data_IF_675665111813
#
_entry.id   IF_675665111813
#
_cell.length_a   1.000
_cell.length_b   1.000
_cell.length_c   1.000
_cell.angle_alpha   90.00
_cell.angle_beta   90.00
_cell.angle_gamma   90.00
#
_symmetry.space_group_name_H-M   'P 1'
#
loop_
_entity.id
_entity.type
_entity.pdbx_description
1 polymer ?
#
# COMPACT_ATOMS: atom_id res chain seq x y z
N UNK A 1 13.53 -18.89 -28.00
CA UNK A 1 12.71 -19.56 -27.82
C UNK A 1 12.93 -20.34 -26.29
N UNK A 2 13.09 -19.78 -24.99
CA UNK A 2 13.71 -20.67 -23.96
C UNK A 2 12.24 -20.04 -22.77
N UNK A 3 11.88 -21.22 -22.42
CA UNK A 3 10.51 -21.01 -21.38
C UNK A 3 11.68 -21.30 -19.90
N UNK A 4 11.26 -20.65 -19.42
CA UNK A 4 12.14 -20.50 -18.09
C UNK A 4 10.87 -20.60 -16.67
N UNK A 5 11.04 -21.89 -16.28
CA UNK A 5 9.45 -21.96 -15.19
C UNK A 5 10.39 -22.52 -14.37
N UNK A 6 10.07 -20.81 -13.13
CA UNK A 6 10.57 -21.40 -11.37
C UNK A 6 9.50 -21.45 -10.96
N UNK A 7 9.11 -22.80 -10.36
CA UNK A 7 8.09 -23.17 -9.46
C UNK A 7 9.05 -23.40 -8.33
N UNK A 8 8.83 -22.85 -6.64
CA UNK A 8 9.42 -23.03 -5.70
C UNK A 8 8.12 -22.92 -4.14
N UNK A 9 7.64 -24.05 -4.47
CA UNK A 9 6.49 -23.73 -3.40
C UNK A 9 7.77 -24.57 -2.06
N UNK A 10 8.22 -23.58 -0.94
CA UNK A 10 8.56 -24.04 0.02
C UNK A 10 7.69 -23.32 1.02
N UNK A 11 6.86 -24.66 1.80
CA UNK A 11 6.07 -25.04 2.95
C UNK A 11 6.81 -25.61 3.98
N UNK A 12 6.78 -24.26 4.68
CA UNK A 12 7.34 -24.50 6.45
C UNK A 12 5.98 -25.06 6.93
N UNK A 13 6.06 -25.91 7.69
CA UNK A 13 4.97 -26.55 8.84
C UNK A 13 5.59 -26.44 9.86
N UNK A 14 5.49 -25.36 11.16
CA UNK A 14 5.77 -25.40 12.34
C UNK A 14 4.37 -25.73 13.60
N UNK A 15 4.43 -27.01 13.92
CA UNK A 15 3.95 -27.15 15.05
C UNK A 15 4.84 -26.91 15.97
N UNK A 16 4.16 -26.36 16.85
CA UNK A 16 4.90 -26.37 18.53
C UNK A 16 4.22 -25.26 19.20
N UNK A 17 3.43 -26.09 19.99
CA UNK A 17 2.80 -25.54 21.35
C UNK A 17 3.88 -25.65 22.30
N UNK A 18 3.78 -23.95 23.11
CA UNK A 18 4.58 -24.32 24.49
C UNK A 18 3.91 -23.28 25.23
N UNK A 19 2.88 -23.67 26.76
CA UNK A 19 2.96 -23.13 27.40
C UNK A 19 4.12 -21.69 28.28
N UNK A 20 3.75 -20.39 28.49
CA UNK A 20 4.65 -20.24 29.60
C UNK A 20 4.96 -18.51 29.20
N UNK A 21 4.33 -17.77 29.84
CA UNK A 21 4.79 -16.38 30.87
C UNK A 21 5.73 -15.21 30.05
N UNK A 22 5.26 -14.25 29.80
CA UNK A 22 5.74 -13.18 30.07
C UNK A 22 6.94 -12.50 28.78
N UNK A 23 6.61 -11.52 28.34
CA UNK A 23 7.42 -10.44 28.26
C UNK A 23 7.18 -9.61 27.08
N UNK A 24 7.06 -8.36 27.06
CA UNK A 24 6.64 -7.03 26.68
C UNK A 24 7.15 -6.95 25.48
N UNK A 25 6.53 -7.17 24.38
CA UNK A 25 7.23 -6.42 22.93
C UNK A 25 6.04 -5.61 21.93
N UNK A 26 6.91 -4.46 21.63
CA UNK A 26 5.85 -3.81 20.72
C UNK A 26 5.46 -4.37 19.36
N UNK A 27 4.80 -5.22 19.06
CA UNK A 27 4.40 -5.78 18.24
C UNK A 27 2.84 -5.74 17.62
N UNK A 28 2.70 -4.52 16.53
CA UNK A 28 1.13 -4.08 16.51
C UNK A 28 0.57 -5.06 15.73
N UNK A 29 0.57 -6.35 16.03
CA UNK A 29 -0.36 -6.76 15.31
C UNK A 29 -1.74 -6.02 15.80
N UNK A 30 -2.65 -5.44 14.81
CA UNK A 30 -3.93 -5.46 14.83
C UNK A 30 -4.73 -6.62 15.00
N UNK A 31 -5.32 -6.98 16.36
CA UNK A 31 -6.17 -8.34 16.34
C UNK A 31 -7.55 -7.65 15.34
N UNK A 32 -7.64 -9.33 14.61
CA UNK A 32 -9.09 -8.90 13.59
C UNK A 32 -9.99 -8.49 14.68
N UNK A 33 -11.39 -7.49 14.31
CA UNK A 33 -11.97 -7.30 14.86
C UNK A 33 -13.11 -8.46 15.58
N UNK A 34 -13.68 -8.46 16.60
CA UNK A 34 -14.57 -9.70 16.99
C UNK A 34 -15.36 -9.60 16.57
N UNK A 35 -15.71 -10.25 15.40
CA UNK A 35 -16.67 -10.30 14.66
C UNK A 35 -17.60 -11.94 15.37
N UNK A 36 -19.10 -11.79 14.66
CA UNK A 36 -19.68 -12.64 14.93
C UNK A 36 -19.00 -13.56 14.09
N UNK A 37 -18.70 -15.21 14.69
CA UNK A 37 -17.81 -16.03 13.99
C UNK A 37 -18.29 -16.07 12.89
N UNK A 38 -18.73 -15.63 11.96
CA UNK A 38 -19.32 -15.95 10.41
C UNK A 38 -18.03 -15.53 9.55
N UNK A 39 -17.23 -14.29 9.78
CA UNK A 39 -16.11 -14.14 9.10
C UNK A 39 -14.86 -14.89 9.67
N UNK A 40 -13.61 -15.61 8.98
CA UNK A 40 -12.60 -15.78 9.38
C UNK A 40 -11.54 -14.81 9.80
N UNK A 41 -11.41 -13.83 8.27
CA UNK A 41 -10.33 -12.69 8.60
C UNK A 41 -11.55 -11.77 7.42
N UNK A 42 -10.38 -10.48 7.98
CA UNK A 42 -11.30 -9.34 7.42
C UNK A 42 -9.77 -8.82 7.20
N UNK A 43 -9.02 -8.29 6.02
CA UNK A 43 -7.95 -7.57 6.00
C UNK A 43 -7.87 -6.66 4.39
N UNK A 44 -7.05 -6.02 4.19
CA UNK A 44 -6.84 -4.84 2.83
C UNK A 44 -4.60 -5.98 2.58
N UNK A 45 -5.41 -6.45 1.45
CA UNK A 45 -3.89 -6.68 0.78
C UNK A 45 -3.86 -6.08 -0.49
N UNK A 46 -2.98 -5.02 -1.06
CA UNK A 46 -2.85 -4.01 -2.07
C UNK A 46 -3.46 -2.82 -1.60
N UNK A 47 -4.72 -2.43 -2.98
CA UNK A 47 -5.84 -1.81 -2.47
C UNK A 47 -6.95 -2.54 -3.02
N UNK A 48 -7.53 -4.02 -1.97
CA UNK A 48 -8.61 -5.01 -2.00
C UNK A 48 -8.57 -5.12 -0.70
N UNK A 49 -10.41 -4.88 -0.16
CA UNK A 49 -10.56 -5.43 0.96
C UNK A 49 -10.83 -6.48 0.80
N UNK A 50 -10.21 -7.58 1.63
CA UNK A 50 -10.46 -9.20 1.66
C UNK A 50 -11.14 -9.62 2.91
N UNK A 51 -12.70 -9.97 2.56
CA UNK A 51 -13.20 -10.84 3.18
C UNK A 51 -13.20 -12.66 3.15
N UNK A 52 -12.61 -13.57 4.31
CA UNK A 52 -12.42 -14.76 4.25
C UNK A 52 -13.59 -14.90 5.26
N UNK A 53 -14.36 -16.08 4.69
CA UNK A 53 -15.38 -17.02 5.72
C UNK A 53 -15.11 -18.87 5.26
N UNK A 54 -16.31 -19.53 6.41
CA UNK A 54 -15.85 -20.88 5.49
C UNK A 54 -16.89 -21.10 4.42
N UNK A 55 -16.45 -22.15 4.08
CA UNK A 55 -17.60 -22.55 2.23
C UNK A 55 -18.91 -22.62 2.77
N UNK A 56 -19.31 -23.26 4.16
CA UNK A 56 -20.77 -23.58 4.59
C UNK A 56 -21.25 -22.58 5.16
N UNK A 57 -20.96 -21.42 4.98
CA UNK A 57 -21.48 -20.26 5.59
C UNK A 57 -22.96 -20.32 4.55
N UNK A 58 -24.00 -19.79 5.50
CA UNK A 58 -25.31 -19.53 5.02
C UNK A 58 -25.74 -17.91 5.26
N UNK A 59 -24.89 -17.69 4.20
CA UNK A 59 -25.40 -15.87 3.67
C UNK A 59 -25.13 -15.94 1.86
N UNK A 60 -25.59 -15.45 1.51
CA UNK A 60 -25.64 -15.07 0.22
C UNK A 60 -25.37 -13.76 -0.53
N UNK A 61 -24.89 -12.88 0.34
CA UNK A 61 -24.54 -11.43 0.27
C UNK A 61 -23.53 -11.06 1.04
N UNK A 62 -22.30 -9.93 0.85
CA UNK A 62 -21.68 -9.21 1.60
C UNK A 62 -21.78 -7.91 1.08
N UNK A 63 -22.12 -6.91 1.79
CA UNK A 63 -22.06 -5.36 2.09
C UNK A 63 -20.98 -5.04 2.80
N UNK A 64 -20.46 -3.60 2.10
CA UNK A 64 -19.21 -3.11 2.60
C UNK A 64 -19.87 -2.08 2.59
N UNK A 65 -20.03 -1.27 3.96
CA UNK A 65 -20.06 -0.12 4.51
C UNK A 65 -19.06 0.78 4.83
N UNK A 66 -19.08 2.43 4.16
CA UNK A 66 -18.05 3.26 4.29
C UNK A 66 -18.16 3.98 5.82
N UNK A 67 -17.45 4.57 6.17
CA UNK A 67 -17.01 5.17 7.61
C UNK A 67 -18.53 6.44 7.26
N UNK A 68 -18.92 7.10 6.27
CA UNK A 68 -20.09 7.73 6.70
C UNK A 68 -21.74 7.01 6.93
N UNK A 69 -21.44 5.65 6.93
CA UNK A 69 -22.76 4.74 6.82
C UNK A 69 -23.29 4.42 5.51
N UNK A 70 -22.54 5.08 4.39
CA UNK A 70 -23.11 5.13 2.88
C UNK A 70 -22.43 3.32 2.30
N UNK A 71 -23.21 2.43 1.54
CA UNK A 71 -22.73 1.82 1.05
C UNK A 71 -21.88 1.69 0.06
N UNK A 72 -20.72 1.08 -0.06
CA UNK A 72 -19.37 1.33 -0.47
C UNK A 72 -19.22 0.19 -1.56
N UNK A 73 -20.09 -1.21 -1.55
CA UNK A 73 -20.26 -2.01 -2.03
C UNK A 73 -20.49 -3.25 -2.09
N UNK A 74 -21.21 -4.05 -2.69
CA UNK A 74 -22.20 -5.21 -2.57
C UNK A 74 -21.35 -6.25 -3.25
N UNK A 75 -21.17 -7.91 -2.86
CA UNK A 75 -20.88 -8.94 -3.34
C UNK A 75 -21.61 -9.80 -3.24
N UNK A 76 -22.28 -10.85 -3.95
CA UNK A 76 -23.34 -12.02 -4.05
C UNK A 76 -22.11 -13.02 -3.50
N UNK A 77 -22.73 -13.96 -2.95
CA UNK A 77 -21.61 -14.91 -2.46
C UNK A 77 -22.06 -16.03 -3.28
N UNK A 78 -21.29 -16.81 -3.90
CA UNK A 78 -21.26 -18.03 -4.78
C UNK A 78 -21.33 -19.19 -4.01
N UNK A 79 -22.10 -20.38 -4.30
CA UNK A 79 -22.21 -21.97 -3.20
C UNK A 79 -20.60 -22.27 -3.51
N UNK A 80 -20.00 -22.36 -2.19
CA UNK A 80 -18.48 -22.93 -1.91
C UNK A 80 -17.91 -22.29 -2.31
N UNK A 81 -17.80 -20.91 -2.37
CA UNK A 81 -16.55 -19.65 -1.90
C UNK A 81 -16.25 -19.28 -0.46
N UNK A 82 -15.28 -19.07 -0.93
CA UNK A 82 -14.22 -18.66 0.63
C UNK A 82 -13.82 -17.62 0.61
N UNK A 83 -14.19 -16.64 -0.27
CA UNK A 83 -13.79 -14.95 0.43
C UNK A 83 -14.60 -14.91 -0.84
N UNK A 84 -14.45 -13.34 -0.33
CA UNK A 84 -15.11 -12.35 -1.56
C UNK A 84 -13.91 -10.69 -1.44
N UNK A 85 -13.59 -9.96 -2.34
CA UNK A 85 -12.71 -8.50 -2.77
C UNK A 85 -13.45 -7.58 -3.30
N UNK A 86 -12.94 -5.88 -2.25
CA UNK A 86 -14.28 -5.03 -2.83
C UNK A 86 -12.49 -4.19 -3.25
N UNK A 87 -12.43 -3.72 -4.27
CA UNK A 87 -11.55 -2.36 -4.38
C UNK A 87 -11.56 -1.14 -4.18
N UNK A 88 -10.78 -1.18 -3.32
CA UNK A 88 -11.13 0.32 -2.64
C UNK A 88 -10.01 1.48 -3.47
N UNK A 89 -9.43 1.27 -4.33
CA UNK A 89 -8.03 1.85 -4.80
C UNK A 89 -7.21 2.26 -4.03
N UNK A 90 -7.07 3.97 -4.07
CA UNK A 90 -6.78 5.12 -2.90
C UNK A 90 -7.08 6.10 -2.96
N UNK A 91 -8.56 5.81 -3.37
CA UNK A 91 -9.24 7.24 -3.63
C UNK A 91 -10.84 6.84 -2.64
N UNK A 92 -10.82 6.23 -1.37
CA UNK A 92 -11.36 5.47 -0.70
C UNK A 92 -11.34 6.66 0.72
N UNK A 93 -12.53 6.84 1.46
CA UNK A 93 -12.80 7.54 2.97
C UNK A 93 -11.73 6.76 3.97
N UNK A 94 -10.72 7.19 4.08
CA UNK A 94 -9.77 6.61 5.64
C UNK A 94 -11.01 6.77 6.83
N UNK A 95 -11.35 5.41 7.71
CA UNK A 95 -11.72 5.22 8.85
C UNK A 95 -12.21 3.77 8.68
N UNK A 96 -13.68 3.42 9.83
CA UNK A 96 -14.27 2.59 10.27
C UNK A 96 -14.84 1.85 8.83
N UNK A 97 -14.84 0.89 8.54
CA UNK A 97 -15.79 0.09 7.43
C UNK A 97 -16.53 -1.27 8.06
N UNK A 98 -17.59 -1.20 7.86
CA UNK A 98 -18.34 -2.46 8.14
C UNK A 98 -18.73 -3.36 7.16
N UNK A 99 -18.54 -4.65 7.57
CA UNK A 99 -18.71 -5.65 6.84
C UNK A 99 -20.21 -6.11 7.56
N UNK A 100 -21.33 -6.59 6.64
CA UNK A 100 -22.55 -6.87 6.95
C UNK A 100 -22.29 -8.28 5.88
N UNK A 101 -22.76 -9.32 6.52
CA UNK A 101 -23.25 -11.06 5.89
C UNK A 101 -24.62 -10.86 5.60
N UNK A 102 -25.38 -10.97 4.98
CA UNK A 102 -27.00 -11.10 4.31
C UNK A 102 -27.24 -12.72 4.36
N UNK A 103 -28.37 -13.04 4.35
CA UNK A 103 -29.09 -14.14 4.00
C UNK A 103 -30.46 -13.79 3.86
N UNK A 104 -30.55 -13.38 2.66
CA UNK A 104 -31.72 -12.85 1.83
C UNK A 104 -31.52 -11.51 2.60
N UNK A 105 -32.99 -10.61 3.39
CA UNK A 105 -32.82 -9.62 4.03
C UNK A 105 -32.12 -9.30 5.67
N UNK A 106 -32.13 -10.87 5.97
CA UNK A 106 -31.54 -11.04 7.43
C UNK A 106 -30.04 -10.72 7.56
N UNK A 107 -29.42 -9.95 8.41
CA UNK A 107 -28.51 -9.87 9.14
C UNK A 107 -28.10 -10.93 9.43
N UNK A 108 -26.75 -11.58 9.18
CA UNK A 108 -26.78 -12.84 10.05
C UNK A 108 -24.51 -12.83 10.47
N UNK A 109 -24.20 -11.81 10.00
CA UNK A 109 -22.76 -11.83 10.67
C UNK A 109 -21.98 -9.69 10.31
N UNK A 110 -21.29 -9.68 11.12
CA UNK A 110 -21.09 -8.46 11.02
C UNK A 110 -19.52 -7.80 11.93
N UNK A 111 -18.65 -7.33 11.03
CA UNK A 111 -17.37 -7.29 11.47
C UNK A 111 -16.97 -5.80 10.98
N UNK A 112 -16.04 -5.12 11.27
CA UNK A 112 -15.37 -3.67 11.12
C UNK A 112 -13.94 -3.92 11.25
N UNK A 113 -13.45 -2.85 10.18
CA UNK A 113 -12.28 -3.16 9.64
C UNK A 113 -12.01 -1.66 9.51
N UNK A 114 -11.13 -1.10 10.14
CA UNK A 114 -10.22 0.31 10.49
C UNK A 114 -9.49 0.29 8.82
N UNK A 115 -9.78 1.33 7.95
CA UNK A 115 -8.77 1.40 6.58
C UNK A 115 -8.03 2.90 6.84
N UNK A 116 -7.15 2.93 7.16
CA UNK A 116 -6.58 4.55 7.19
C UNK A 116 -4.58 4.39 6.61
N UNK A 117 -4.65 4.56 6.25
CA UNK A 117 -3.17 5.15 5.26
C UNK A 117 -1.92 5.66 6.39
N UNK A 118 -1.03 4.97 6.18
CA UNK A 118 -0.29 5.94 7.71
C UNK A 118 1.46 5.86 6.92
N UNK A 119 1.65 7.04 5.64
CA UNK A 119 2.88 6.97 5.18
C UNK A 119 4.11 7.82 5.94
N UNK A 120 5.12 6.91 6.17
CA UNK A 120 6.75 7.42 6.95
C UNK A 120 7.75 7.78 6.16
N UNK A 121 8.39 8.63 6.05
CA UNK A 121 9.66 8.84 5.29
C UNK A 121 10.73 8.30 6.46
N UNK A 122 11.32 6.93 5.92
CA UNK A 122 12.45 5.98 6.66
C UNK A 122 13.49 6.59 6.49
N UNK A 123 14.20 6.64 5.37
CA UNK A 123 15.29 7.06 4.87
C UNK A 123 14.89 8.51 3.82
N UNK A 124 15.94 9.27 3.22
CA UNK A 124 16.15 10.01 1.99
C UNK A 124 17.66 10.17 1.87
N UNK A 125 18.39 10.48 0.68
CA UNK A 125 19.17 10.98 0.52
C UNK A 125 19.54 11.23 -1.25
N UNK A 126 20.45 11.77 -1.35
CA UNK A 126 21.15 12.13 -3.02
C UNK A 126 21.87 10.63 -3.42
N UNK A 127 22.08 10.60 -4.50
CA UNK A 127 22.33 9.40 -5.41
C UNK A 127 24.07 10.00 -4.82
N UNK A 128 24.95 11.01 -5.24
CA UNK A 128 25.78 11.30 -5.16
C UNK A 128 27.04 11.10 -3.66
N UNK A 129 26.28 11.17 -2.75
CA UNK A 129 26.90 10.60 -1.33
C UNK A 129 26.01 8.76 -0.83
N UNK A 130 25.25 8.40 -1.62
CA UNK A 130 24.71 7.07 -1.49
C UNK A 130 24.23 6.74 -2.98
N UNK A 131 24.71 6.21 -3.83
CA UNK A 131 24.94 5.75 -4.77
C UNK A 131 24.65 3.99 -4.93
N UNK A 132 24.67 3.77 -3.85
CA UNK A 132 24.47 2.04 -3.42
C UNK A 132 22.88 2.10 -3.04
N UNK A 133 22.04 3.38 -2.90
CA UNK A 133 20.73 3.47 -2.42
C UNK A 133 19.99 3.60 -3.79
N UNK A 134 20.62 3.99 -4.92
CA UNK A 134 19.73 4.55 -6.37
C UNK A 134 19.63 2.78 -6.93
N UNK A 135 18.91 3.17 -8.32
CA UNK A 135 19.19 2.24 -9.28
C UNK A 135 19.96 2.26 -10.23
N UNK A 136 20.04 0.86 -10.88
CA UNK A 136 21.26 0.11 -11.33
C UNK A 136 21.09 1.40 -12.84
N UNK A 137 22.09 2.25 -12.59
CA UNK A 137 21.91 3.26 -13.87
C UNK A 137 23.46 4.08 -14.10
N UNK A 138 23.58 4.93 -14.72
CA UNK A 138 24.73 5.95 -15.51
C UNK A 138 25.17 6.84 -14.02
N UNK A 139 25.91 6.65 -13.26
CA UNK A 139 26.98 7.32 -12.62
C UNK A 139 26.42 8.97 -12.20
N UNK A 140 26.15 9.92 -13.51
CA UNK A 140 26.38 10.89 -13.94
C UNK A 140 24.88 11.34 -13.65
N UNK A 141 23.70 10.27 -13.91
CA UNK A 141 22.53 10.93 -13.92
C UNK A 141 22.29 10.45 -12.09
N UNK A 142 22.68 9.23 -11.41
CA UNK A 142 22.31 9.27 -10.07
C UNK A 142 22.72 10.08 -9.46
N UNK A 143 24.15 10.85 -9.81
CA UNK A 143 24.47 11.72 -8.78
C UNK A 143 23.96 12.77 -8.31
N UNK A 144 23.19 13.24 -9.58
CA UNK A 144 22.09 14.77 -9.61
C UNK A 144 20.80 14.39 -9.36
N UNK A 145 20.48 13.16 -8.70
CA UNK A 145 18.81 12.79 -8.20
C UNK A 145 19.03 12.59 -6.71
N UNK A 146 17.74 12.44 -6.77
CA UNK A 146 17.56 12.04 -5.21
C UNK A 146 16.48 10.56 -4.80
N UNK A 147 16.35 9.98 -3.57
CA UNK A 147 15.56 8.44 -3.35
C UNK A 147 14.94 9.10 -2.08
N UNK A 148 13.85 8.89 -1.79
CA UNK A 148 13.12 8.90 -0.82
C UNK A 148 12.19 6.89 -0.27
N UNK A 149 12.90 7.00 0.78
CA UNK A 149 11.93 5.39 1.03
C UNK A 149 11.13 5.78 1.80
N UNK A 150 9.87 5.35 1.47
CA UNK A 150 8.77 5.26 2.53
C UNK A 150 7.73 4.14 2.85
N UNK A 151 7.62 3.88 3.94
CA UNK A 151 6.83 2.99 4.25
C UNK A 151 5.75 3.25 4.83
N UNK A 152 4.29 2.37 4.64
CA UNK A 152 2.95 2.56 5.04
C UNK A 152 2.44 1.55 6.26
N UNK A 153 3.21 2.62 7.20
CA UNK A 153 2.43 1.77 8.65
C UNK A 153 1.04 1.74 8.75
N UNK A 154 -0.09 2.03 7.82
CA UNK A 154 -0.82 2.25 8.14
C UNK A 154 -1.88 0.94 7.85
N UNK A 155 -3.53 0.90 7.48
CA UNK A 155 -4.04 -0.03 7.56
C UNK A 155 -4.92 -0.41 5.93
N UNK A 156 -4.59 0.74 5.36
CA UNK A 156 -5.04 1.07 4.53
C UNK A 156 -3.66 1.29 3.43
N UNK A 157 -4.34 1.24 1.62
CA UNK A 157 -3.35 2.07 0.81
C UNK A 157 -3.28 3.32 0.66
N UNK A 158 -2.15 4.07 -0.06
CA UNK A 158 -2.17 5.26 -0.57
C UNK A 158 -1.06 5.35 -1.70
N UNK A 159 -1.26 6.52 -2.31
CA UNK A 159 -0.91 6.89 -3.44
C UNK A 159 0.20 8.20 -3.03
N UNK A 160 1.51 7.94 -3.35
CA UNK A 160 2.33 9.22 -3.84
C UNK A 160 1.90 9.51 -5.64
N UNK A 161 1.94 10.92 -5.10
CA UNK A 161 1.59 11.30 -6.69
C UNK A 161 2.39 12.30 -6.71
N UNK A 162 3.32 13.10 -5.79
CA UNK A 162 4.39 13.98 -6.31
C UNK A 162 5.16 14.36 -5.52
N UNK A 163 6.94 14.13 -5.79
CA UNK A 163 7.82 14.45 -5.21
C UNK A 163 8.56 15.52 -5.44
N UNK A 164 8.44 16.50 -4.34
CA UNK A 164 9.09 18.06 -4.81
C UNK A 164 10.05 18.05 -3.60
N UNK A 165 11.09 18.39 -4.16
CA UNK A 165 12.30 19.49 -3.61
C UNK A 165 12.57 20.50 -3.21
N UNK A 166 11.82 21.04 -2.37
CA UNK A 166 11.67 22.22 -2.06
C UNK A 166 13.01 23.35 -1.09
N UNK A 167 13.15 24.77 -1.10
CA UNK A 167 14.47 24.94 -0.05
C UNK A 167 15.67 25.37 -0.95
N UNK A 168 16.54 25.26 -0.24
CA UNK A 168 18.06 25.17 -1.01
C UNK A 168 18.42 24.21 -1.05
N UNK A 169 17.92 23.61 -2.63
CA UNK A 169 18.34 22.96 -3.17
C UNK A 169 18.74 23.32 -4.85
N UNK A 170 19.17 23.01 -5.60
CA UNK A 170 19.98 23.61 -6.79
C UNK A 170 18.94 23.92 -7.54
N UNK A 171 18.31 22.82 -8.03
CA UNK A 171 17.03 22.94 -8.94
C UNK A 171 15.50 22.55 -8.30
N UNK A 172 15.05 23.71 -7.24
CA UNK A 172 13.89 23.59 -6.13
C UNK A 172 12.53 23.50 -7.70
N UNK A 173 11.73 22.47 -6.49
CA UNK A 173 10.32 22.16 -7.75
C UNK A 173 9.48 23.21 -7.29
N UNK A 174 9.44 24.51 -6.82
CA UNK A 174 8.98 25.75 -6.44
C UNK A 174 9.30 26.76 -7.11
N UNK A 175 10.69 26.80 -8.17
CA UNK A 175 11.15 27.65 -8.11
C UNK A 175 10.82 28.53 -9.60
N UNK A 176 10.80 29.79 -10.27
CA UNK A 176 10.50 30.27 -12.01
C UNK A 176 11.77 29.13 -12.57
N UNK A 177 11.30 28.72 -13.69
CA UNK A 177 12.05 27.98 -14.41
C UNK A 177 12.23 26.01 -14.52
N UNK A 178 11.85 25.92 -13.23
CA UNK A 178 11.99 24.33 -12.64
C UNK A 178 10.19 24.14 -11.70
N UNK A 179 9.93 24.80 -11.54
CA UNK A 179 8.61 24.67 -11.19
C UNK A 179 7.57 23.71 -11.72
N UNK A 180 7.01 22.45 -11.09
CA UNK A 180 6.17 21.58 -11.60
C UNK A 180 5.24 21.45 -10.14
N UNK A 181 5.30 22.46 -9.09
CA UNK A 181 4.30 21.96 -7.73
C UNK A 181 2.86 22.31 -8.29
N UNK A 182 2.27 22.76 -9.29
CA UNK A 182 0.73 23.13 -10.09
C UNK A 182 0.93 22.25 -11.39
N UNK A 183 1.49 21.50 -11.67
CA UNK A 183 1.47 21.07 -12.77
C UNK A 183 1.47 19.58 -12.62
N UNK A 184 -0.03 18.95 -13.20
CA UNK A 184 -0.69 17.66 -12.72
C UNK A 184 -0.16 16.58 -13.21
N UNK A 185 0.41 16.80 -14.77
CA UNK A 185 0.88 15.80 -15.32
C UNK A 185 2.62 15.60 -14.92
N UNK A 186 3.03 16.33 -14.17
CA UNK A 186 4.26 16.15 -13.46
C UNK A 186 4.81 15.71 -12.47
N UNK A 187 4.92 14.54 -11.80
CA UNK A 187 4.71 13.58 -10.53
C UNK A 187 6.16 14.04 -9.96
N UNK A 188 7.34 14.18 -10.58
CA UNK A 188 8.45 14.14 -10.17
C UNK A 188 9.30 13.21 -9.87
N UNK A 189 8.32 11.69 -10.06
CA UNK A 189 8.57 10.22 -9.57
C UNK A 189 9.23 9.56 -10.99
N UNK A 190 10.74 8.83 -10.55
CA UNK A 190 11.52 8.42 -11.57
C UNK A 190 11.21 6.63 -11.27
N UNK A 191 10.59 5.79 -12.42
CA UNK A 191 10.51 4.31 -12.20
C UNK A 191 11.50 3.77 -12.98
N UNK A 192 12.32 3.30 -12.66
CA UNK A 192 13.26 2.72 -13.78
C UNK A 192 13.00 1.74 -13.98
N UNK A 193 12.26 0.67 -13.96
CA UNK A 193 11.75 -0.51 -15.06
C UNK A 193 11.25 0.28 -16.30
N UNK A 194 10.28 1.25 -16.00
CA UNK A 194 9.85 2.24 -17.36
C UNK A 194 10.59 2.85 -18.25
N UNK A 195 11.81 3.12 -17.55
CA UNK A 195 12.90 4.22 -17.44
C UNK A 195 11.71 5.78 -18.13
N UNK A 196 11.28 6.00 -17.02
CA UNK A 196 10.47 7.25 -17.31
C UNK A 196 9.72 7.77 -15.82
N UNK A 197 8.87 9.19 -16.05
CA UNK A 197 8.27 9.73 -15.21
C UNK A 197 7.30 8.70 -14.98
N UNK A 198 6.44 8.68 -13.98
CA UNK A 198 5.26 7.54 -13.44
C UNK A 198 4.36 8.52 -13.00
N UNK A 199 2.82 8.65 -13.19
CA UNK A 199 1.72 9.80 -12.39
C UNK A 199 1.84 9.87 -11.13
N UNK A 200 2.11 7.78 -10.42
CA UNK A 200 1.85 8.12 -8.65
C UNK A 200 2.48 6.70 -8.67
N UNK A 201 3.12 6.10 -7.59
CA UNK A 201 3.28 5.10 -7.16
C UNK A 201 2.14 4.40 -5.50
N UNK A 202 1.48 3.55 -5.99
CA UNK A 202 0.66 2.83 -5.06
C UNK A 202 1.73 2.10 -3.87
N UNK A 203 1.12 2.22 -2.13
CA UNK A 203 1.98 1.94 -1.30
C UNK A 203 0.98 1.35 -0.82
N UNK A 204 0.82 -0.10 -0.27
CA UNK A 204 -0.13 -0.81 -0.04
C UNK A 204 0.61 -1.38 2.35
N UNK A 205 -0.49 -1.74 2.50
CA UNK A 205 -0.53 -1.29 4.03
C UNK A 205 0.71 -2.54 4.03
N UNK A 206 1.61 -2.04 5.26
CA UNK A 206 2.72 -2.79 5.55
C UNK A 206 3.78 -2.93 4.55
N UNK A 207 3.57 -2.09 3.26
CA UNK A 207 4.80 -2.17 2.12
C UNK A 207 5.56 -0.78 2.43
N UNK A 208 7.69 -1.39 2.26
CA UNK A 208 8.48 -0.58 2.08
C UNK A 208 8.54 -0.05 0.49
N UNK A 209 8.57 1.16 0.27
CA UNK A 209 9.21 1.27 -1.20
C UNK A 209 10.23 2.54 -1.41
N UNK A 210 11.36 2.41 -2.37
CA UNK A 210 12.56 3.52 -2.73
C UNK A 210 11.76 3.96 -3.55
N UNK A 211 11.58 5.55 -3.53
CA UNK A 211 11.15 6.61 -5.10
C UNK A 211 12.12 7.31 -5.18
N UNK A 212 12.34 7.50 -6.78
CA UNK A 212 13.40 8.11 -7.18
C UNK A 212 13.20 9.35 -7.67
N UNK A 213 14.11 10.43 -7.76
CA UNK A 213 13.66 11.73 -8.44
C UNK A 213 13.50 11.55 -9.63
N UNK A 214 13.10 12.34 -10.55
CA UNK A 214 13.23 12.35 -12.06
C UNK A 214 13.23 13.97 -12.44
N UNK A 215 13.82 14.63 -11.65
CA UNK A 215 14.12 16.33 -11.95
C UNK A 215 15.65 16.77 -11.79
N UNK A 216 16.09 15.91 -11.68
CA UNK A 216 17.61 16.38 -11.47
C UNK A 216 17.95 17.25 -10.10
N UNK A 217 16.81 17.19 -9.24
CA UNK A 217 17.04 18.31 -8.05
C UNK A 217 18.81 18.59 -7.50
N UNK A 218 19.22 18.30 -7.55
CA UNK A 218 20.71 18.17 -6.92
C UNK A 218 22.08 18.59 -8.45
N UNK A 219 21.62 18.45 -9.48
CA UNK A 219 22.43 18.80 -10.43
C UNK A 219 23.83 19.97 -10.54
N UNK A 220 24.63 19.98 -11.05
CA UNK A 220 25.96 20.88 -10.25
C UNK A 220 25.27 22.32 -11.14
N UNK A 221 25.19 23.10 -11.00
CA UNK A 221 25.32 24.34 -11.70
C UNK A 221 26.59 24.60 -12.02
N UNK A 222 27.26 24.65 -12.82
CA UNK A 222 28.55 25.04 -13.07
C UNK A 222 28.89 26.95 -12.40
N UNK A 223 29.55 26.64 -12.10
CA UNK A 223 29.80 28.10 -11.38
C UNK A 223 30.83 28.96 -12.28
#
# INVERSE_FOLDING_TARGET
TALRTVAGAALVSVAGCMDGNGSTGPNGSSSPGGGSGVFRQVNVEGTELIVQFDSDSEFDQINLIQPDGELFGQREVAAGSQQVSFDLGTAYAPGEYEIVALSGEETVGESSLSVQPNLEIVEMGIGRNQPEEMWDGPESEIEEEAFVTLENQGTGPDAVTKLLFIGDVPYPSDEEGTNYVDDEDVSGIYDPESDSEVEQVIIAPGEQITLYSSRSPFAFVPG
#
